data_IF_412842487512
#
_entry.id   IF_412842487512
#
_cell.length_a   1.000
_cell.length_b   1.000
_cell.length_c   1.000
_cell.angle_alpha   90.00
_cell.angle_beta   90.00
_cell.angle_gamma   90.00
#
_symmetry.space_group_name_H-M   'P 1'
#
loop_
_entity.id
_entity.type
_entity.pdbx_description
1 polymer ?
#
# COMPACT_ATOMS: atom_id res chain seq x y z
N UNK A 1 -1.64 -8.29 66.94
CA UNK A 1 -1.76 -9.08 65.37
C UNK A 1 -2.42 -9.11 64.23
N UNK A 2 -1.75 -7.83 63.90
CA UNK A 2 -2.37 -7.43 62.45
C UNK A 2 -1.19 -7.76 61.40
N UNK A 3 -1.89 -9.27 60.71
CA UNK A 3 -1.23 -10.29 59.64
C UNK A 3 -2.00 -10.52 58.56
N UNK A 4 -3.15 -9.59 58.23
CA UNK A 4 -4.14 -10.54 56.97
C UNK A 4 -4.66 -9.15 56.00
N UNK A 5 -3.80 -8.07 55.74
CA UNK A 5 -4.02 -7.19 54.63
C UNK A 5 -2.92 -6.99 53.60
N UNK A 6 -1.99 -8.29 52.88
CA UNK A 6 -1.63 -7.88 52.17
C UNK A 6 -2.51 -7.55 51.08
N UNK A 7 -2.34 -6.94 49.77
CA UNK A 7 -3.37 -6.94 49.08
C UNK A 7 -2.66 -7.74 47.93
N UNK A 8 -3.71 -8.53 47.28
CA UNK A 8 -3.55 -9.17 46.21
C UNK A 8 -3.49 -8.42 45.37
N UNK A 9 -2.42 -8.64 44.41
CA UNK A 9 -2.14 -7.77 42.92
C UNK A 9 -3.24 -8.39 42.51
N UNK A 10 -4.39 -7.53 42.07
CA UNK A 10 -5.37 -7.50 40.88
C UNK A 10 -4.77 -7.30 39.48
N UNK A 11 -4.53 -8.35 39.15
CA UNK A 11 -3.92 -8.49 37.90
C UNK A 11 -5.01 -8.27 36.94
N UNK A 12 -4.86 -6.65 36.01
CA UNK A 12 -6.27 -6.45 35.43
C UNK A 12 -6.10 -7.70 34.10
N UNK A 13 -7.59 -8.24 34.40
CA UNK A 13 -7.53 -8.80 33.45
C UNK A 13 -8.01 -8.43 31.74
N UNK A 14 -6.35 -7.74 31.10
CA UNK A 14 -6.34 -7.66 29.76
C UNK A 14 -6.13 -8.76 28.98
N UNK A 15 -7.72 -9.03 28.03
CA UNK A 15 -7.74 -9.97 27.45
C UNK A 15 -6.83 -10.30 26.21
N UNK A 16 -6.21 -9.21 26.09
CA UNK A 16 -5.12 -8.91 24.46
C UNK A 16 -3.79 -9.30 24.90
N UNK A 17 -4.20 -10.99 24.23
CA UNK A 17 -2.75 -11.82 24.01
C UNK A 17 -1.36 -10.73 23.28
N UNK A 18 -0.35 -11.09 23.83
CA UNK A 18 0.52 -10.44 22.85
C UNK A 18 0.63 -10.21 21.46
N UNK A 19 0.70 -9.33 20.99
CA UNK A 19 0.57 -9.15 19.71
C UNK A 19 1.84 -9.64 18.99
N UNK A 20 2.32 -10.35 17.89
CA UNK A 20 3.44 -10.87 17.59
C UNK A 20 3.30 -10.02 16.40
N UNK A 21 4.14 -8.80 15.89
CA UNK A 21 3.80 -7.67 15.04
C UNK A 21 5.22 -8.72 13.90
N UNK A 22 5.86 -9.38 14.22
CA UNK A 22 6.30 -9.96 12.94
C UNK A 22 5.73 -10.85 12.04
N UNK A 23 4.57 -11.80 12.97
CA UNK A 23 3.59 -12.71 12.44
C UNK A 23 2.72 -11.74 11.62
N UNK A 24 2.38 -10.58 12.37
CA UNK A 24 1.80 -9.65 11.36
C UNK A 24 1.82 -9.09 10.13
N UNK A 25 3.10 -8.43 10.16
CA UNK A 25 3.88 -7.81 9.17
C UNK A 25 3.74 -9.14 8.23
N UNK A 26 3.94 -10.41 8.46
CA UNK A 26 4.34 -11.87 7.31
C UNK A 26 2.78 -11.56 6.51
N UNK A 27 1.73 -11.74 7.59
CA UNK A 27 0.89 -12.07 7.19
C UNK A 27 0.06 -10.67 6.24
N UNK A 28 0.93 -9.35 6.25
CA UNK A 28 0.17 -8.26 5.51
C UNK A 28 1.04 -8.27 4.55
N UNK A 29 2.22 -8.97 4.54
CA UNK A 29 3.11 -9.07 2.75
C UNK A 29 2.29 -10.01 1.75
N UNK A 30 1.85 -11.09 2.72
CA UNK A 30 1.30 -12.02 1.55
C UNK A 30 0.06 -11.45 0.95
N UNK A 31 -0.95 -10.24 1.82
CA UNK A 31 -1.90 -9.90 1.54
C UNK A 31 -1.91 -9.09 0.70
N UNK A 32 -0.89 -8.31 0.78
CA UNK A 32 -0.36 -6.89 0.00
C UNK A 32 0.36 -7.65 -1.56
N UNK A 33 0.45 -8.72 -1.15
CA UNK A 33 1.16 -9.97 -2.81
C UNK A 33 -0.12 -9.96 -3.71
N UNK A 34 -1.11 -10.98 -2.91
CA UNK A 34 -2.56 -10.92 -3.34
C UNK A 34 -3.09 -10.08 -3.86
N UNK A 35 -3.53 -8.73 -3.21
CA UNK A 35 -4.19 -7.46 -3.74
C UNK A 35 -3.49 -7.10 -5.10
N UNK A 36 -1.93 -6.71 -4.86
CA UNK A 36 -1.19 -6.47 -6.05
C UNK A 36 -1.74 -7.52 -7.11
N UNK A 37 -1.43 -8.55 -7.44
CA UNK A 37 -1.80 -9.55 -8.08
C UNK A 37 -3.12 -9.38 -8.52
N UNK A 38 -4.12 -9.40 -7.77
CA UNK A 38 -5.51 -9.64 -8.19
C UNK A 38 -5.72 -7.78 -8.95
N UNK A 39 -5.41 -6.75 -8.57
CA UNK A 39 -6.00 -5.13 -9.26
C UNK A 39 -4.97 -5.35 -10.44
N UNK A 40 -3.76 -6.37 -11.12
CA UNK A 40 -3.48 -6.22 -12.16
C UNK A 40 -4.03 -7.39 -12.96
N UNK A 41 -5.04 -8.62 -12.96
CA UNK A 41 -5.40 -9.47 -12.78
C UNK A 41 -4.58 -10.85 -13.73
N UNK A 42 -3.70 -10.48 -12.75
CA UNK A 42 -2.38 -11.43 -12.65
C UNK A 42 -2.50 -12.64 -12.16
N UNK A 43 -2.41 -14.09 -12.95
CA UNK A 43 -2.34 -15.32 -11.61
C UNK A 43 -1.00 -15.52 -10.67
N UNK A 44 -0.06 -14.86 -11.46
CA UNK A 44 1.31 -15.10 -10.84
C UNK A 44 2.10 -13.72 -11.31
N UNK A 45 3.34 -13.66 -11.25
CA UNK A 45 4.33 -12.60 -10.66
C UNK A 45 4.99 -12.79 -12.24
N UNK A 46 4.98 -11.55 -13.15
CA UNK A 46 5.49 -11.99 -14.74
C UNK A 46 6.65 -12.64 -14.46
N UNK A 47 7.46 -13.33 -15.53
CA UNK A 47 9.42 -13.41 -15.44
C UNK A 47 9.54 -12.05 -15.02
N UNK A 48 11.06 -12.30 -14.26
CA UNK A 48 11.87 -11.58 -14.59
C UNK A 48 12.61 -11.17 -15.97
N UNK A 49 12.42 -9.66 -15.65
CA UNK A 49 13.51 -9.25 -17.10
C UNK A 49 14.72 -9.98 -16.92
N UNK A 50 15.21 -10.23 -18.19
CA UNK A 50 16.29 -10.23 -18.91
C UNK A 50 17.96 -9.49 -17.58
N UNK A 51 19.03 -10.64 -17.77
CA UNK A 51 20.19 -9.81 -17.11
C UNK A 51 20.36 -8.12 -17.42
N UNK A 52 20.18 -7.44 -16.35
CA UNK A 52 19.54 -5.60 -16.49
C UNK A 52 18.77 -5.27 -17.51
N UNK A 53 17.83 -4.51 -16.59
CA UNK A 53 16.70 -3.86 -16.93
C UNK A 53 17.34 -2.44 -18.20
N UNK A 54 16.82 -2.53 -19.24
CA UNK A 54 16.67 -1.44 -19.93
C UNK A 54 16.57 -0.02 -19.53
N UNK A 55 17.36 1.33 -19.69
CA UNK A 55 16.73 2.04 -19.20
C UNK A 55 15.56 2.68 -19.08
N UNK A 56 14.45 2.48 -18.29
CA UNK A 56 13.00 3.29 -18.55
C UNK A 56 13.01 4.45 -19.97
N UNK A 57 12.04 4.76 -20.62
CA UNK A 57 11.76 5.68 -21.28
C UNK A 57 11.49 7.32 -20.68
N UNK A 58 11.79 8.26 -21.02
CA UNK A 58 11.43 9.38 -20.70
C UNK A 58 10.24 9.60 -20.49
N UNK A 59 9.30 9.63 -21.17
CA UNK A 59 7.86 9.58 -21.46
C UNK A 59 7.37 8.54 -20.72
N UNK A 60 7.84 7.42 -20.54
CA UNK A 60 7.15 6.67 -19.30
C UNK A 60 7.28 7.22 -18.00
N UNK A 61 8.62 7.59 -17.47
CA UNK A 61 9.18 8.46 -16.44
C UNK A 61 8.42 9.96 -16.22
N UNK A 62 8.03 10.55 -17.08
CA UNK A 62 7.72 11.76 -16.82
C UNK A 62 5.54 11.18 -16.86
N UNK A 63 5.35 10.14 -17.50
CA UNK A 63 4.24 10.04 -17.08
C UNK A 63 3.99 9.66 -15.78
N UNK A 64 4.95 7.96 -15.29
CA UNK A 64 5.20 8.15 -13.73
C UNK A 64 5.04 9.34 -12.78
N UNK A 65 6.00 10.28 -12.69
CA UNK A 65 6.49 11.53 -12.20
C UNK A 65 4.89 12.39 -11.59
N UNK A 66 4.45 12.59 -12.92
CA UNK A 66 3.28 13.59 -13.01
C UNK A 66 1.71 12.84 -12.50
N UNK A 67 1.69 11.65 -12.37
CA UNK A 67 0.90 10.70 -11.43
C UNK A 67 0.98 11.01 -10.31
N UNK A 68 1.94 10.69 -10.25
CA UNK A 68 2.96 11.06 -8.62
C UNK A 68 2.58 12.19 -7.91
N UNK A 69 2.71 13.09 -8.35
CA UNK A 69 2.58 14.54 -8.34
C UNK A 69 0.95 14.77 -8.21
N UNK A 70 0.44 14.31 -9.15
CA UNK A 70 -0.89 14.35 -8.86
C UNK A 70 -1.97 14.22 -7.37
N UNK A 71 -1.45 12.81 -7.43
CA UNK A 71 -1.67 11.99 -6.06
C UNK A 71 -1.29 12.35 -4.72
N UNK A 72 -0.10 13.18 -5.10
CA UNK A 72 0.17 13.65 -3.69
C UNK A 72 -0.81 15.37 -3.45
N UNK A 73 -0.78 16.00 -4.31
CA UNK A 73 -1.62 17.03 -4.61
C UNK A 73 -3.26 16.78 -3.77
N UNK A 74 -3.57 15.59 -4.92
CA UNK A 74 -4.87 15.21 -3.74
C UNK A 74 -5.23 14.74 -2.43
N UNK A 75 -4.03 14.62 -2.42
CA UNK A 75 -3.77 13.84 -0.84
C UNK A 75 -3.32 15.34 0.20
N UNK A 76 -2.99 15.94 -0.34
CA UNK A 76 -2.54 17.57 0.48
C UNK A 76 -4.06 18.00 0.71
N UNK A 77 -4.93 18.44 0.06
CA UNK A 77 -5.85 18.87 -0.74
C UNK A 77 -7.10 17.99 0.51
N UNK A 78 -6.82 17.15 0.93
CA UNK A 78 -7.83 15.70 1.13
C UNK A 78 -9.16 16.20 0.59
N UNK A 79 -8.75 16.03 -0.60
CA UNK A 79 -10.01 15.61 -1.86
C UNK A 79 -10.59 13.98 -1.64
N UNK A 80 -11.95 14.51 -1.66
CA UNK A 80 -13.06 12.99 -1.18
C UNK A 80 -12.43 11.93 -2.42
N UNK A 81 -11.96 10.47 -2.08
CA UNK A 81 -11.40 9.66 -2.69
C UNK A 81 -13.31 9.35 -2.90
N UNK A 82 -13.50 9.54 -4.67
CA UNK A 82 -14.30 8.75 -5.39
C UNK A 82 -14.07 7.16 -5.54
N UNK A 83 -14.95 6.63 -5.40
CA UNK A 83 -15.30 5.22 -5.58
C UNK A 83 -14.32 4.45 -6.85
N UNK A 84 -13.11 4.47 -6.55
CA UNK A 84 -12.50 4.03 -7.42
C UNK A 84 -12.73 2.26 -7.72
N UNK A 85 -12.65 2.30 -9.41
CA UNK A 85 -13.08 0.95 -9.95
C UNK A 85 -12.08 -0.22 -8.90
N UNK A 86 -11.90 -1.86 -8.45
CA UNK A 86 -11.35 -2.26 -7.84
C UNK A 86 -10.04 -2.95 -8.53
N UNK A 87 -9.80 -2.82 -10.14
CA UNK A 87 -9.09 -3.36 -10.82
C UNK A 87 -8.09 -1.81 -11.30
N UNK A 88 -6.60 -1.91 -11.59
CA UNK A 88 -5.61 -1.02 -11.88
C UNK A 88 -6.53 -0.73 -13.23
N UNK A 89 -6.44 0.58 -13.84
CA UNK A 89 -6.13 1.29 -15.31
C UNK A 89 -5.15 1.49 -15.81
N UNK A 90 -4.98 1.82 -16.99
CA UNK A 90 -3.82 1.91 -18.02
C UNK A 90 -3.80 2.93 -18.02
N UNK A 91 -2.59 4.16 -18.14
CA UNK A 91 -2.75 5.64 -17.98
C UNK A 91 -2.13 5.62 -19.26
N UNK A 92 -2.46 6.81 -20.25
CA UNK A 92 -2.16 7.25 -21.51
C UNK A 92 -2.23 8.86 -21.01
N UNK A 93 -1.56 9.77 -22.15
CA UNK A 93 -0.91 10.84 -21.76
C UNK A 93 -1.27 10.76 -23.52
N UNK A 94 -1.63 12.52 -23.28
CA UNK A 94 -2.02 12.73 -24.77
C UNK A 94 -1.49 14.28 -24.79
N UNK A 95 -0.64 14.78 -25.48
CA UNK A 95 -0.07 16.06 -25.43
C UNK A 95 -1.11 17.09 -26.06
N UNK A 96 -0.98 18.33 -25.32
CA UNK A 96 -1.99 19.52 -26.14
C UNK A 96 -0.97 19.60 -27.68
N UNK A 97 -1.80 19.85 -28.41
CA UNK A 97 -1.46 21.04 -29.78
C UNK A 97 -2.01 22.37 -29.32
N UNK A 98 -1.01 23.36 -29.26
CA UNK A 98 -1.84 24.78 -28.88
C UNK A 98 -1.76 25.12 -30.11
N UNK A 99 -3.74 25.90 -30.61
CA UNK A 99 -3.93 26.29 -31.76
C UNK A 99 -3.15 27.37 -32.21
N UNK A 100 -2.27 27.64 -33.48
CA UNK A 100 -1.31 28.60 -34.03
C UNK A 100 -2.36 29.68 -34.31
#
# INVERSE_FOLDING_TARGET
>A
LLAALLPVPCRALGTCRTLDLEAARRKRIEAVRGQILSKLRLPAPPPEPGPAPAPLPEEVRALYNSTRELLRQRARLREHEEPQDYYAKELLRFPMESPG
#
